data_IF_097349254182
#
_entry.id   IF_097349254182
#
_cell.length_a   1.000
_cell.length_b   1.000
_cell.length_c   1.000
_cell.angle_alpha   90.00
_cell.angle_beta   90.00
_cell.angle_gamma   90.00
#
_symmetry.space_group_name_H-M   'P 1'
#
loop_
_entity.id
_entity.type
_entity.pdbx_description
1 polymer ?
#
# COMPACT_ATOMS: atom_id res chain seq x y z
N UNK A 1 1.72 -4.70 32.43
CA UNK A 1 0.91 -4.34 31.58
C UNK A 1 0.66 -5.72 31.10
N UNK A 2 -0.90 -6.15 31.33
CA UNK A 2 -1.01 -7.83 30.42
C UNK A 2 -1.12 -7.36 29.60
N UNK A 3 -0.50 -8.65 28.60
CA UNK A 3 -0.82 -8.18 27.44
C UNK A 3 -1.61 -8.73 26.35
N UNK A 4 -3.17 -7.87 26.13
CA UNK A 4 -4.32 -8.49 25.62
C UNK A 4 -3.69 -9.54 24.44
N UNK A 5 -4.58 -10.45 24.81
CA UNK A 5 -4.19 -11.93 23.73
C UNK A 5 -5.07 -11.50 22.77
N UNK A 6 -5.27 -12.07 21.33
CA UNK A 6 -6.58 -11.90 20.45
C UNK A 6 -7.74 -12.62 21.44
N UNK A 7 -7.90 -13.56 22.00
CA UNK A 7 -8.89 -14.26 22.84
C UNK A 7 -9.57 -13.07 23.80
N UNK A 8 -8.88 -11.96 23.78
CA UNK A 8 -9.48 -11.00 24.86
C UNK A 8 -10.31 -9.44 24.42
N UNK A 9 -9.90 -9.68 22.73
CA UNK A 9 -10.16 -8.64 21.84
C UNK A 9 -12.12 -8.84 22.28
N UNK A 10 -12.63 -7.94 21.88
CA UNK A 10 -14.16 -7.83 21.42
C UNK A 10 -14.47 -8.39 19.95
N UNK A 11 -15.61 -8.47 19.80
CA UNK A 11 -15.94 -9.09 18.33
C UNK A 11 -15.65 -8.15 17.47
N UNK A 12 -15.93 -6.81 17.62
CA UNK A 12 -15.46 -5.40 16.88
C UNK A 12 -14.52 -4.98 17.00
N UNK A 13 -13.53 -5.49 17.88
CA UNK A 13 -11.81 -5.23 17.58
C UNK A 13 -11.46 -5.89 16.67
N UNK A 14 -11.86 -7.19 16.71
CA UNK A 14 -11.26 -8.34 16.09
C UNK A 14 -11.73 -8.28 14.86
N UNK A 15 -12.54 -7.51 14.14
CA UNK A 15 -13.90 -7.17 12.86
C UNK A 15 -13.02 -6.23 12.17
N UNK A 16 -12.33 -4.95 13.26
CA UNK A 16 -11.78 -3.88 12.65
C UNK A 16 -10.23 -4.14 12.14
N UNK A 17 -9.49 -5.11 12.67
CA UNK A 17 -8.24 -5.71 13.14
C UNK A 17 -8.12 -6.25 11.44
N UNK A 18 -8.87 -7.20 10.97
CA UNK A 18 -9.14 -8.14 9.88
C UNK A 18 -9.84 -6.83 8.70
N UNK A 19 -10.45 -6.18 9.36
CA UNK A 19 -10.89 -5.24 7.98
C UNK A 19 -9.78 -4.40 7.30
N UNK A 20 -8.88 -3.90 8.58
CA UNK A 20 -8.09 -2.48 8.18
C UNK A 20 -7.02 -3.87 7.52
N UNK A 21 -6.33 -4.72 7.88
CA UNK A 21 -5.47 -5.82 7.16
C UNK A 21 -5.67 -6.34 5.81
N UNK A 22 -6.90 -6.40 5.58
CA UNK A 22 -7.36 -6.96 4.33
C UNK A 22 -7.35 -5.42 3.52
N UNK A 23 -8.08 -4.47 3.62
CA UNK A 23 -7.67 -2.88 2.82
C UNK A 23 -6.11 -2.64 3.07
N UNK A 24 -5.53 -2.46 3.93
CA UNK A 24 -3.89 -2.34 3.19
C UNK A 24 -3.66 -3.53 2.15
N UNK A 25 -3.78 -4.83 2.33
CA UNK A 25 -3.33 -5.78 1.34
C UNK A 25 -3.78 -5.50 0.08
N UNK A 26 -5.34 -5.22 0.13
CA UNK A 26 -5.61 -4.60 -1.18
C UNK A 26 -4.94 -3.69 -1.85
N UNK A 27 -4.96 -2.42 -0.98
CA UNK A 27 -4.22 -1.06 -1.45
C UNK A 27 -2.71 -1.80 -2.27
N UNK A 28 -2.19 -2.62 -1.38
CA UNK A 28 -0.79 -3.10 -1.76
C UNK A 28 -0.64 -3.83 -2.77
N UNK A 29 -1.20 -4.84 -2.84
CA UNK A 29 -1.42 -5.16 -4.44
C UNK A 29 -2.10 -4.27 -5.93
N UNK A 30 -3.01 -3.60 -5.31
CA UNK A 30 -3.07 -2.62 -6.60
C UNK A 30 -1.94 -1.29 -6.74
N UNK A 31 -1.35 -0.95 -5.39
CA UNK A 31 -0.38 0.00 -6.16
C UNK A 31 0.80 -0.76 -6.88
N UNK A 32 1.12 -2.18 -6.07
CA UNK A 32 1.87 -3.07 -6.73
C UNK A 32 1.80 -3.26 -8.60
N UNK A 33 0.33 -3.76 -8.80
CA UNK A 33 -0.09 -3.77 -9.84
C UNK A 33 0.13 -2.74 -10.94
N UNK A 34 -0.35 -1.58 -10.79
CA UNK A 34 -0.50 -0.30 -11.24
C UNK A 34 1.29 -0.08 -11.46
N UNK A 35 1.95 0.40 -10.41
CA UNK A 35 3.92 0.52 -10.24
C UNK A 35 3.84 -1.00 -11.73
N UNK A 36 3.54 -2.05 -11.62
CA UNK A 36 4.59 -2.88 -12.48
C UNK A 36 3.99 -2.59 -13.58
N UNK A 37 2.88 -1.84 -14.23
CA UNK A 37 2.48 -1.59 -16.06
C UNK A 37 3.07 -0.16 -16.00
N UNK A 38 3.45 0.37 -14.88
CA UNK A 38 3.70 1.84 -15.35
C UNK A 38 5.38 1.86 -15.82
N UNK A 39 5.58 2.48 -16.93
CA UNK A 39 6.68 3.00 -17.59
C UNK A 39 7.80 4.15 -16.49
N UNK A 40 8.85 3.72 -16.83
CA UNK A 40 9.37 5.05 -15.72
C UNK A 40 9.54 6.44 -15.32
N UNK A 41 9.01 7.09 -16.97
CA UNK A 41 8.92 8.10 -17.19
C UNK A 41 7.26 8.36 -16.32
N UNK A 42 6.24 7.93 -15.94
CA UNK A 42 4.74 7.47 -15.28
C UNK A 42 5.06 7.67 -14.33
N UNK A 43 6.62 7.34 -13.14
CA UNK A 43 6.24 7.72 -12.38
C UNK A 43 7.47 8.37 -11.63
N UNK A 44 6.90 9.44 -10.38
CA UNK A 44 7.39 10.30 -9.62
C UNK A 44 9.09 9.67 -9.13
N UNK A 45 10.22 9.88 -9.60
CA UNK A 45 11.38 9.65 -9.12
C UNK A 45 11.63 8.11 -9.29
N UNK A 46 12.45 7.45 -9.07
CA UNK A 46 13.37 6.00 -9.13
C UNK A 46 12.15 5.18 -9.16
N UNK A 47 11.46 4.27 -9.70
CA UNK A 47 10.60 3.00 -10.01
C UNK A 47 10.66 2.11 -8.88
N UNK A 48 12.51 1.89 -9.09
CA UNK A 48 12.57 1.06 -8.16
C UNK A 48 12.30 1.09 -6.55
N UNK A 49 12.56 2.30 -6.14
CA UNK A 49 12.44 2.83 -4.67
C UNK A 49 10.78 2.30 -4.42
N UNK A 50 9.84 2.76 -4.81
CA UNK A 50 8.71 2.65 -4.82
C UNK A 50 8.35 0.86 -4.67
N UNK A 51 8.96 0.13 -5.88
CA UNK A 51 8.83 -1.23 -5.66
C UNK A 51 9.46 -1.90 -4.14
N UNK A 52 10.82 -1.37 -3.72
CA UNK A 52 11.05 -2.05 -2.78
C UNK A 52 10.41 -1.37 -1.93
N UNK A 53 9.95 0.22 -1.65
CA UNK A 53 9.15 0.30 -0.93
C UNK A 53 8.00 -0.43 -0.28
N UNK A 54 6.91 -0.62 -1.58
CA UNK A 54 6.12 -1.37 -1.19
C UNK A 54 5.96 -2.85 -1.22
N UNK A 55 7.01 -3.16 -1.00
CA UNK A 55 7.66 -4.80 -0.66
C UNK A 55 7.77 -4.95 0.77
N UNK A 56 8.06 -3.73 1.28
CA UNK A 56 9.36 -4.11 2.43
C UNK A 56 8.59 -3.27 3.46
N UNK A 57 7.92 -2.12 3.14
CA UNK A 57 7.59 -0.96 4.21
C UNK A 57 5.99 -1.27 4.83
N UNK A 58 6.20 -1.90 6.35
CA UNK A 58 4.71 -2.02 6.97
C UNK A 58 4.47 -0.57 7.35
N UNK A 59 3.53 -0.30 6.64
CA UNK A 59 2.72 1.35 6.60
C UNK A 59 1.50 1.16 7.24
N UNK A 60 0.62 0.24 7.29
CA UNK A 60 -0.65 0.23 7.52
C UNK A 60 -1.31 1.20 6.57
N UNK A 61 -0.88 0.91 5.17
CA UNK A 61 -1.81 1.44 3.99
C UNK A 61 -1.34 2.96 3.71
N UNK A 62 -0.47 3.79 4.34
CA UNK A 62 -0.26 4.80 4.12
C UNK A 62 0.71 4.74 2.91
N UNK A 63 1.71 4.26 2.91
CA UNK A 63 2.80 4.05 1.74
C UNK A 63 2.01 3.85 -0.02
N UNK A 64 1.14 2.44 0.12
CA UNK A 64 0.24 2.38 -1.37
C UNK A 64 -0.06 3.87 -1.29
N UNK A 65 -1.27 4.44 -0.56
CA UNK A 65 -1.73 5.48 -0.67
C UNK A 65 -0.91 6.52 -1.34
N UNK A 66 0.28 6.91 -0.73
CA UNK A 66 1.22 7.70 -1.14
C UNK A 66 1.51 7.71 -2.78
N UNK A 67 1.81 6.38 -2.78
CA UNK A 67 2.31 5.99 -4.29
C UNK A 67 1.10 6.23 -4.99
N UNK A 68 0.07 5.71 -4.80
CA UNK A 68 -1.33 6.49 -5.33
C UNK A 68 -1.88 7.68 -5.97
N UNK A 69 -1.17 8.13 -5.05
CA UNK A 69 -1.43 10.04 -5.02
C UNK A 69 -0.66 10.53 -5.77
N UNK A 70 0.80 10.51 -5.38
CA UNK A 70 1.63 11.37 -5.37
C UNK A 70 2.74 10.57 -6.01
N UNK A 71 2.68 9.24 -5.95
CA UNK A 71 3.84 8.40 -6.90
C UNK A 71 3.49 8.09 -8.20
N UNK A 72 2.35 8.49 -8.81
CA UNK A 72 1.81 8.40 -10.26
C UNK A 72 2.19 9.80 -10.81
N UNK A 73 2.57 9.54 -12.29
CA UNK A 73 2.88 10.62 -13.28
C UNK A 73 1.82 10.44 -14.46
N UNK A 74 1.27 11.55 -14.97
CA UNK A 74 0.35 11.06 -16.18
C UNK A 74 1.29 10.45 -17.29
N UNK A 75 0.93 9.53 -17.95
CA UNK A 75 2.02 9.51 -19.27
C UNK A 75 1.58 10.97 -20.29
N UNK A 76 3.19 11.34 -20.46
CA UNK A 76 2.43 11.99 -21.64
C UNK A 76 2.86 11.04 -23.12
N UNK A 77 1.77 11.06 -23.39
CA UNK A 77 1.30 10.81 -24.96
C UNK A 77 2.64 11.88 -25.86
N UNK A 78 3.50 10.99 -26.17
CA UNK A 78 4.44 11.18 -26.93
C UNK A 78 3.59 11.28 -28.98
N UNK A 79 3.52 12.22 -28.89
CA UNK A 79 2.53 12.15 -30.23
C UNK A 79 3.63 12.11 -31.36
#
# INVERSE_FOLDING_TARGET
>A
MARKSWKDLSPTARGSIVAAAAVDAGLRAWAGADLASRRGEEVNGPKWLWGTGLALVNSAGVLPVVYLVVGRRKAVSSH
#
